data_IF_777401674657
#
_entry.id   IF_777401674657
#
_cell.length_a   1.000
_cell.length_b   1.000
_cell.length_c   1.000
_cell.angle_alpha   90.00
_cell.angle_beta   90.00
_cell.angle_gamma   90.00
#
_symmetry.space_group_name_H-M   'P 1'
#
loop_
_entity.id
_entity.type
_entity.pdbx_description
1 polymer ?
#
# COMPACT_ATOMS: atom_id res chain seq x y z
N UNK A 1 15.65 -0.46 -57.97
CA UNK A 1 16.51 0.17 -57.25
C UNK A 1 15.03 0.24 -56.13
N UNK A 2 15.37 0.48 -54.76
CA UNK A 2 14.41 -0.28 -53.50
C UNK A 2 13.85 1.64 -53.22
N UNK A 3 12.16 1.10 -52.65
CA UNK A 3 11.81 2.19 -52.01
C UNK A 3 11.63 1.39 -50.83
N UNK A 4 12.26 1.95 -50.18
CA UNK A 4 12.93 1.90 -48.26
C UNK A 4 13.32 2.86 -47.30
N UNK A 5 12.12 4.01 -47.66
CA UNK A 5 12.59 4.77 -46.92
C UNK A 5 11.23 6.15 -46.65
N UNK A 6 10.07 5.62 -46.19
CA UNK A 6 9.04 5.89 -45.56
C UNK A 6 8.90 5.18 -43.93
N UNK A 7 9.16 3.90 -43.87
CA UNK A 7 8.46 3.63 -42.77
C UNK A 7 9.12 4.16 -41.79
N UNK A 8 10.43 4.62 -41.21
CA UNK A 8 11.26 4.57 -40.20
C UNK A 8 10.59 6.13 -38.98
N UNK A 9 9.66 7.23 -39.78
CA UNK A 9 9.39 8.08 -39.08
C UNK A 9 8.27 8.15 -38.29
N UNK A 10 7.49 7.41 -38.26
CA UNK A 10 6.42 6.88 -37.20
C UNK A 10 6.59 6.44 -36.14
N UNK A 11 7.82 5.32 -36.07
CA UNK A 11 8.22 4.69 -34.87
C UNK A 11 8.57 5.90 -33.78
N UNK A 12 9.31 6.65 -33.92
CA UNK A 12 10.37 7.46 -33.44
C UNK A 12 9.35 9.08 -32.79
N UNK A 13 8.25 8.62 -33.40
CA UNK A 13 7.33 9.75 -32.42
C UNK A 13 6.41 9.09 -31.26
N UNK A 14 5.88 7.47 -31.16
CA UNK A 14 5.14 7.04 -30.25
C UNK A 14 6.25 6.64 -29.03
N UNK A 15 8.19 6.94 -29.58
CA UNK A 15 8.68 6.43 -28.16
C UNK A 15 9.29 7.79 -27.00
N UNK A 16 8.36 8.99 -27.49
CA UNK A 16 8.24 10.64 -26.91
C UNK A 16 6.88 10.75 -25.81
N UNK A 17 6.04 9.75 -26.24
CA UNK A 17 4.63 9.13 -25.30
C UNK A 17 5.30 8.42 -24.12
N UNK A 18 5.58 7.59 -24.43
CA UNK A 18 6.06 6.78 -23.24
C UNK A 18 6.64 7.24 -21.72
N UNK A 19 7.50 8.41 -22.10
CA UNK A 19 7.83 9.51 -20.96
C UNK A 19 6.97 10.41 -20.21
N UNK A 20 5.64 10.49 -20.69
CA UNK A 20 4.51 11.57 -20.14
C UNK A 20 3.42 10.78 -18.97
N UNK A 21 3.74 9.87 -18.42
CA UNK A 21 3.17 9.00 -17.51
C UNK A 21 3.29 8.51 -16.06
N UNK A 22 4.70 8.42 -16.17
CA UNK A 22 4.97 7.85 -14.51
C UNK A 22 4.57 8.98 -13.74
N UNK A 23 3.61 8.98 -13.47
CA UNK A 23 3.34 9.67 -12.34
C UNK A 23 4.09 9.22 -11.15
N UNK A 24 4.62 10.35 -10.57
CA UNK A 24 5.71 10.22 -9.60
C UNK A 24 5.07 9.77 -7.92
N UNK A 25 5.49 8.16 -8.01
CA UNK A 25 4.49 7.33 -6.86
C UNK A 25 5.33 8.35 -5.68
N UNK A 26 4.17 8.68 -4.68
CA UNK A 26 4.90 9.13 -3.06
C UNK A 26 4.81 8.05 -2.40
N UNK A 27 5.97 7.50 -2.35
CA UNK A 27 6.16 5.87 -1.64
C UNK A 27 6.41 6.22 -0.28
N UNK A 28 6.34 7.54 0.30
CA UNK A 28 6.13 7.37 2.03
C UNK A 28 4.33 7.50 2.20
N UNK A 29 3.17 7.93 1.09
CA UNK A 29 1.91 7.85 1.16
C UNK A 29 1.47 6.64 1.51
N UNK A 30 2.23 6.00 -0.15
CA UNK A 30 1.66 4.34 -0.26
C UNK A 30 2.22 3.49 0.48
N UNK A 31 3.76 3.83 1.50
CA UNK A 31 4.33 2.96 2.66
C UNK A 31 3.01 3.08 3.84
N UNK A 32 2.44 4.41 3.94
CA UNK A 32 1.62 4.96 4.97
C UNK A 32 0.58 3.79 5.12
N UNK A 33 -0.09 4.25 3.93
CA UNK A 33 -1.10 3.05 3.49
C UNK A 33 -0.97 1.55 3.51
N UNK A 34 0.06 0.80 3.35
CA UNK A 34 0.87 -0.30 3.52
C UNK A 34 0.70 -0.70 4.86
N UNK A 35 1.13 0.07 6.04
CA UNK A 35 1.45 0.08 7.50
C UNK A 35 0.28 0.27 7.63
N UNK A 36 -0.57 1.03 7.91
CA UNK A 36 -2.28 1.36 8.31
C UNK A 36 -2.96 -0.23 7.61
N UNK A 37 -3.13 -0.69 6.67
CA UNK A 37 -3.57 -1.51 6.24
C UNK A 37 -3.49 -3.14 6.45
N UNK A 38 -2.02 -3.45 6.81
CA UNK A 38 -1.64 -4.54 7.22
C UNK A 38 -1.87 -4.44 8.58
N UNK A 39 -1.53 -3.55 9.62
CA UNK A 39 -1.45 -3.37 11.31
C UNK A 39 -3.55 -3.38 11.49
N UNK A 40 -4.23 -2.63 10.54
CA UNK A 40 -5.78 -2.62 10.92
C UNK A 40 -5.72 -3.91 11.09
N UNK A 41 -5.51 -4.71 9.94
CA UNK A 41 -6.20 -6.00 10.04
C UNK A 41 -5.62 -7.27 11.17
N UNK A 42 -4.00 -6.67 11.05
CA UNK A 42 -3.65 -7.58 12.47
C UNK A 42 -4.29 -7.29 14.13
N UNK A 43 -5.03 -5.64 13.88
CA UNK A 43 -5.77 -5.50 15.22
C UNK A 43 -6.76 -6.29 15.53
N UNK A 44 -7.89 -6.25 13.85
CA UNK A 44 -9.31 -7.05 14.11
C UNK A 44 -9.19 -8.21 14.21
N UNK A 45 -7.86 -9.01 14.22
CA UNK A 45 -7.59 -10.33 14.60
C UNK A 45 -7.48 -10.59 15.79
N UNK A 46 -7.71 -9.62 16.66
CA UNK A 46 -7.52 -9.64 18.45
C UNK A 46 -9.20 -9.29 18.79
N UNK A 47 -10.06 -9.52 18.21
CA UNK A 47 -11.19 -9.08 18.59
C UNK A 47 -11.75 -9.99 17.82
N UNK A 48 -13.59 -9.89 18.57
CA UNK A 48 -14.80 -10.67 18.38
C UNK A 48 -15.00 -10.66 16.98
N UNK A 49 -14.62 -11.94 16.17
CA UNK A 49 -15.05 -12.31 14.76
C UNK A 49 -16.51 -11.67 14.16
N UNK A 50 -16.75 -10.89 13.52
CA UNK A 50 -17.98 -10.05 13.18
C UNK A 50 -18.63 -8.74 14.24
N UNK A 51 -17.90 -9.17 15.03
CA UNK A 51 -18.39 -7.81 16.29
C UNK A 51 -18.20 -6.23 14.95
N UNK A 52 -18.89 -4.97 15.48
CA UNK A 52 -18.79 -3.80 15.04
C UNK A 52 -17.16 -3.39 14.76
N UNK A 53 -16.90 -2.91 15.77
CA UNK A 53 -15.28 -3.18 16.18
C UNK A 53 -14.22 -3.56 14.74
N UNK A 54 -14.43 -5.22 14.77
CA UNK A 54 -13.99 -6.07 13.75
C UNK A 54 -13.98 -5.82 12.20
N UNK A 55 -15.68 -5.44 12.19
CA UNK A 55 -15.85 -5.01 10.87
C UNK A 55 -15.62 -3.24 10.29
N UNK A 56 -14.99 -3.16 11.62
CA UNK A 56 -14.74 -1.30 11.20
C UNK A 56 -13.61 -1.01 10.86
N UNK A 57 -12.35 -2.38 11.99
CA UNK A 57 -11.29 -2.36 11.33
C UNK A 57 -10.95 -2.78 9.84
N UNK A 58 -11.64 -4.13 9.48
CA UNK A 58 -11.46 -4.18 8.63
C UNK A 58 -11.54 -3.91 7.44
N UNK A 59 -12.64 -3.09 7.28
CA UNK A 59 -13.22 -1.98 6.48
C UNK A 59 -12.17 -0.80 6.36
N UNK A 60 -11.43 -0.49 7.18
CA UNK A 60 -10.31 1.00 6.87
C UNK A 60 -9.19 -0.11 6.56
N UNK A 61 -8.75 -1.41 6.72
CA UNK A 61 -7.65 -2.37 6.55
C UNK A 61 -8.03 -2.21 4.97
N UNK A 62 -9.17 -2.62 4.21
CA UNK A 62 -9.50 -2.75 3.07
C UNK A 62 -9.05 -1.22 2.70
N UNK A 63 -10.07 0.27 3.40
CA UNK A 63 -9.75 1.37 1.97
C UNK A 63 -8.08 1.28 2.27
N UNK A 64 -7.48 1.69 3.21
CA UNK A 64 -6.11 1.50 2.99
C UNK A 64 -5.50 0.53 2.25
N UNK A 65 -5.94 -0.83 2.18
CA UNK A 65 -5.02 -1.45 1.17
C UNK A 65 -5.27 -1.03 -0.36
N UNK A 66 -6.38 -0.69 -0.57
CA UNK A 66 -6.60 -0.48 -1.85
C UNK A 66 -6.45 0.91 -2.60
N UNK A 67 -6.18 2.21 -1.79
CA UNK A 67 -5.16 3.65 -1.69
C UNK A 67 -3.56 2.83 -2.05
N UNK A 68 -3.11 2.18 -1.11
CA UNK A 68 -1.75 1.91 -1.63
C UNK A 68 -2.00 0.68 -2.90
N UNK A 69 -2.61 0.15 -3.31
CA UNK A 69 -2.19 -1.00 -4.36
C UNK A 69 -2.76 -0.03 -5.76
N UNK A 70 -3.33 1.11 -5.64
CA UNK A 70 -3.78 1.95 -6.49
C UNK A 70 -2.29 3.19 -7.06
N UNK A 71 -1.42 3.28 -5.99
CA UNK A 71 -0.42 3.64 -5.71
C UNK A 71 0.76 2.44 -6.32
N UNK A 72 0.48 1.35 -6.40
CA UNK A 72 1.49 0.32 -7.32
C UNK A 72 1.75 -0.48 -5.89
N UNK A 73 1.51 -0.63 -4.94
CA UNK A 73 1.79 -1.26 -3.88
C UNK A 73 1.22 -3.13 -4.37
N UNK A 74 2.12 -4.41 -4.08
CA UNK A 74 2.25 -5.36 -4.25
C UNK A 74 2.05 -6.45 -3.43
N UNK A 75 0.83 -7.52 -3.13
CA UNK A 75 1.11 -8.45 -2.40
C UNK A 75 2.63 -8.94 -1.31
N UNK A 76 3.32 -8.50 -1.60
CA UNK A 76 5.12 -8.62 -1.45
C UNK A 76 4.97 -7.78 -0.55
N UNK A 77 4.79 -6.09 -0.87
CA UNK A 77 4.70 -5.10 0.20
C UNK A 77 3.88 -5.20 1.72
N UNK A 78 2.50 -5.84 1.17
CA UNK A 78 1.95 -6.30 2.46
C UNK A 78 2.27 -7.22 3.67
N UNK A 79 2.94 -8.47 2.73
CA UNK A 79 3.27 -9.92 3.05
C UNK A 79 4.47 -9.27 4.51
N UNK A 80 5.83 -9.22 4.01
CA UNK A 80 7.18 -8.13 4.13
C UNK A 80 6.50 -7.34 5.66
N UNK A 81 5.49 -6.52 5.58
CA UNK A 81 5.13 -5.33 6.81
C UNK A 81 4.54 -5.99 7.90
N UNK A 82 3.22 -7.75 6.93
CA UNK A 82 2.68 -8.55 7.97
C UNK A 82 4.00 -9.15 9.00
N UNK A 83 4.78 -9.83 8.16
CA UNK A 83 5.74 -10.38 8.87
C UNK A 83 6.61 -9.54 9.81
N UNK A 84 7.15 -8.64 9.56
CA UNK A 84 7.81 -7.42 10.59
C UNK A 84 6.58 -6.91 11.56
N UNK A 85 5.69 -7.20 12.12
CA UNK A 85 4.47 -6.67 12.59
C UNK A 85 3.96 -7.83 13.76
N UNK A 86 4.06 -9.22 12.74
CA UNK A 86 3.98 -10.21 13.76
C UNK A 86 5.21 -10.49 14.48
N UNK A 87 6.24 -10.42 14.07
CA UNK A 87 7.93 -10.46 14.59
C UNK A 87 7.56 -9.78 16.12
N UNK A 88 7.71 -7.97 15.55
CA UNK A 88 7.19 -7.27 16.79
C UNK A 88 6.28 -7.48 17.80
N UNK A 89 5.04 -7.35 17.58
CA UNK A 89 4.02 -8.34 18.29
C UNK A 89 4.53 -9.35 19.47
N UNK A 90 5.39 -10.25 18.84
CA UNK A 90 5.82 -11.63 19.51
C UNK A 90 6.93 -11.20 20.49
N UNK A 91 8.39 -10.01 19.89
CA UNK A 91 9.20 -10.11 20.83
C UNK A 91 9.44 -8.90 21.16
N UNK A 92 8.69 -8.02 21.29
CA UNK A 92 8.46 -6.59 22.06
C UNK A 92 7.09 -6.39 21.87
N UNK A 93 6.96 -5.91 23.06
CA UNK A 93 6.16 -5.33 23.57
C UNK A 93 5.87 -3.97 23.68
N UNK A 94 6.85 -3.43 24.08
CA UNK A 94 7.05 -1.51 24.36
C UNK A 94 7.15 -1.28 22.89
N UNK A 95 7.35 -2.09 21.84
CA UNK A 95 7.66 -1.42 20.12
C UNK A 95 5.88 -1.72 19.56
N UNK A 96 5.73 -2.67 20.40
CA UNK A 96 4.09 -3.27 19.61
C UNK A 96 3.26 -2.00 20.28
N UNK A 97 3.30 -1.81 21.74
CA UNK A 97 2.46 -0.64 21.57
C UNK A 97 2.84 0.90 21.23
N UNK A 98 3.85 0.79 21.10
CA UNK A 98 4.51 2.37 20.20
C UNK A 98 3.81 2.36 19.00
N UNK A 99 4.11 1.21 17.85
CA UNK A 99 3.46 0.79 16.77
C UNK A 99 1.69 1.43 16.88
N UNK A 100 1.15 0.40 17.77
CA UNK A 100 -0.02 0.68 18.12
C UNK A 100 -0.35 1.76 18.11
N UNK A 101 0.45 2.81 18.82
CA UNK A 101 -0.25 4.34 19.31
C UNK A 101 -0.22 4.78 18.16
N UNK A 102 0.68 4.89 17.17
CA UNK A 102 0.91 5.54 16.07
C UNK A 102 -0.14 4.95 14.98
N UNK A 103 -0.88 4.06 14.99
CA UNK A 103 -1.57 3.63 14.42
C UNK A 103 -2.95 4.34 14.52
N UNK A 104 -3.04 4.04 15.66
CA UNK A 104 -4.53 4.98 16.05
C UNK A 104 -4.42 6.48 15.35
N UNK A 105 -3.22 7.23 15.39
CA UNK A 105 -3.17 8.33 15.22
C UNK A 105 -2.88 8.70 13.53
N UNK A 106 -2.51 7.94 12.98
CA UNK A 106 -2.35 7.73 11.24
C UNK A 106 -3.36 7.47 10.64
N UNK A 107 -3.43 5.95 10.88
CA UNK A 107 -4.63 5.17 9.88
C UNK A 107 -6.06 5.12 10.52
N UNK A 108 -6.46 6.07 11.10
CA UNK A 108 -8.18 6.86 11.10
C UNK A 108 -8.02 7.64 10.37
N UNK A 109 -9.27 7.99 10.22
CA UNK A 109 -9.67 9.18 9.04
C UNK A 109 -9.64 10.30 10.20
N UNK A 110 -8.90 11.52 9.93
CA UNK A 110 -9.26 12.69 10.98
C UNK A 110 -10.56 13.04 10.77
N UNK A 111 -11.41 13.14 12.36
CA UNK A 111 -12.54 13.50 11.94
C UNK A 111 -12.25 15.27 11.84
#
# INVERSE_FOLDING_TARGET
>A
MKPTLCTSVFLVALSFNSWAWAQEVDYDKRNLHIFCASHLKMLSGTLDEGGDEYKALMFMSGVHRDEATGMGATEKHFSDVNTYLKKVRNTSKPKWSSLTSRSKKLCFPRS
#
